data_IF_293087422774
#
_entry.id   IF_293087422774
#
_cell.length_a   1.000
_cell.length_b   1.000
_cell.length_c   1.000
_cell.angle_alpha   90.00
_cell.angle_beta   90.00
_cell.angle_gamma   90.00
#
_symmetry.space_group_name_H-M   'P 1'
#
loop_
_entity.id
_entity.type
_entity.pdbx_description
1 polymer ?
#
# COMPACT_ATOMS: atom_id res chain seq x y z
N UNK A 1 12.95 2.85 14.27
CA UNK A 1 13.37 3.48 15.69
C UNK A 1 11.40 4.40 15.72
N UNK A 2 11.70 5.69 15.12
CA UNK A 2 10.38 6.28 15.28
C UNK A 2 9.02 6.25 14.99
N UNK A 3 8.48 5.31 13.61
CA UNK A 3 7.60 4.07 13.32
C UNK A 3 6.73 3.36 14.20
N UNK A 4 8.34 2.73 15.37
CA UNK A 4 7.66 2.00 15.92
C UNK A 4 7.05 2.10 17.56
N UNK A 5 8.09 3.55 17.51
CA UNK A 5 7.52 4.66 19.06
C UNK A 5 6.06 4.99 18.38
N UNK A 6 5.91 5.30 17.43
CA UNK A 6 4.53 6.02 17.29
C UNK A 6 3.37 5.02 17.48
N UNK A 7 3.65 3.61 16.84
CA UNK A 7 2.76 2.10 17.08
C UNK A 7 2.38 2.33 18.52
N UNK A 8 3.66 2.09 19.35
CA UNK A 8 3.39 1.75 20.26
C UNK A 8 2.82 3.03 21.21
N UNK A 9 2.91 4.23 21.06
CA UNK A 9 1.82 5.32 21.66
C UNK A 9 0.58 5.00 21.47
N UNK A 10 -0.03 4.81 20.18
CA UNK A 10 -0.70 4.60 19.54
C UNK A 10 -1.89 3.33 20.39
N UNK A 11 -0.90 2.47 20.40
CA UNK A 11 -1.46 1.47 21.55
C UNK A 11 -1.48 1.51 22.75
N UNK A 12 -0.46 2.77 23.30
CA UNK A 12 -0.83 2.65 24.92
C UNK A 12 -2.09 3.60 24.93
N UNK A 13 -2.08 4.67 24.11
CA UNK A 13 -3.21 5.92 24.16
C UNK A 13 -4.58 5.47 23.87
N UNK A 14 -4.82 4.30 22.92
CA UNK A 14 -6.12 4.07 22.66
C UNK A 14 -6.07 2.42 22.35
N UNK A 15 -6.18 1.97 23.21
CA UNK A 15 -6.53 0.56 23.51
C UNK A 15 -7.64 -0.08 22.95
N UNK A 16 -8.28 0.32 22.46
CA UNK A 16 -9.43 0.24 21.32
C UNK A 16 -8.82 0.17 19.28
N UNK A 17 -7.72 1.16 19.61
CA UNK A 17 -7.50 1.17 17.92
C UNK A 17 -7.17 0.10 17.57
N UNK A 18 -8.01 -0.02 16.05
CA UNK A 18 -7.72 -1.02 15.17
C UNK A 18 -6.74 -0.68 14.52
N UNK A 19 -5.34 -1.48 14.60
CA UNK A 19 -4.35 -1.63 13.72
C UNK A 19 -4.51 -1.80 12.45
N UNK A 20 -4.16 -0.99 11.47
CA UNK A 20 -4.59 -0.86 9.82
C UNK A 20 -3.17 -1.74 9.57
N UNK A 21 -3.28 -2.75 8.25
CA UNK A 21 -2.20 -3.11 7.35
C UNK A 21 -1.21 -1.86 7.52
N UNK A 22 -1.26 -0.34 6.92
CA UNK A 22 -0.47 0.20 6.74
C UNK A 22 0.22 0.59 7.66
N UNK A 23 0.00 0.30 8.89
CA UNK A 23 0.80 1.23 10.44
C UNK A 23 1.69 -0.20 10.59
N UNK A 24 1.42 -1.91 9.79
CA UNK A 24 2.82 -2.43 9.92
C UNK A 24 3.44 -2.25 8.80
N UNK A 25 2.92 -1.91 7.82
CA UNK A 25 3.94 -1.52 6.54
C UNK A 25 4.90 -0.44 6.73
N UNK A 26 4.36 0.70 7.53
CA UNK A 26 5.28 1.65 7.97
C UNK A 26 6.50 1.17 8.77
N UNK A 27 6.50 0.25 9.76
CA UNK A 27 7.47 -1.32 10.55
C UNK A 27 8.39 -1.19 9.22
N UNK A 28 8.44 -1.76 7.68
CA UNK A 28 8.79 -1.82 6.90
C UNK A 28 9.62 -0.95 6.07
N UNK A 29 9.14 0.28 5.91
CA UNK A 29 9.96 1.68 5.00
C UNK A 29 11.22 2.17 5.30
N UNK A 30 11.77 2.03 6.44
CA UNK A 30 12.95 1.84 6.39
C UNK A 30 13.96 1.05 5.41
N UNK A 31 13.70 -0.23 5.16
CA UNK A 31 13.97 -1.47 4.92
C UNK A 31 14.04 -1.20 3.39
N UNK A 32 12.54 -0.64 2.82
CA UNK A 32 12.31 -0.33 1.45
C UNK A 32 12.67 0.44 0.94
N UNK A 33 13.17 1.43 1.68
CA UNK A 33 13.58 3.03 1.16
C UNK A 33 15.43 2.44 0.94
N UNK A 34 15.78 1.69 1.46
CA UNK A 34 17.23 1.20 1.61
C UNK A 34 17.41 0.60 0.11
N UNK A 35 16.48 -0.61 0.13
CA UNK A 35 16.87 -1.89 -0.86
C UNK A 35 16.05 -1.40 -2.04
N UNK A 36 15.31 -0.34 -2.35
CA UNK A 36 13.99 0.11 -3.51
C UNK A 36 14.47 1.71 -3.82
N UNK A 37 15.26 2.68 -2.86
CA UNK A 37 15.10 3.88 -2.80
C UNK A 37 13.78 4.43 -2.57
N UNK A 38 13.86 5.71 -3.27
CA UNK A 38 12.19 6.55 -2.71
C UNK A 38 11.56 6.11 -3.79
N UNK A 39 11.02 4.68 -2.85
CA UNK A 39 9.66 4.07 -3.23
C UNK A 39 8.46 5.18 -2.68
N UNK A 40 7.91 6.02 -4.31
CA UNK A 40 6.42 6.56 -4.36
C UNK A 40 5.52 5.28 -4.60
N UNK A 41 4.72 4.98 -4.30
CA UNK A 41 3.66 4.36 -4.40
C UNK A 41 3.32 3.97 -6.06
N UNK A 42 4.01 4.18 -6.71
CA UNK A 42 4.05 4.56 -8.50
C UNK A 42 3.14 3.16 -8.63
N UNK A 43 3.56 2.13 -8.46
CA UNK A 43 2.84 1.09 -8.64
C UNK A 43 1.09 1.14 -7.87
N UNK A 44 0.95 1.66 -7.09
CA UNK A 44 -0.63 1.90 -6.99
C UNK A 44 -1.21 2.91 -8.11
N UNK A 45 -0.79 3.75 -8.41
CA UNK A 45 -1.00 4.84 -9.45
C UNK A 45 -1.04 4.07 -10.37
N UNK A 46 -0.24 3.61 -11.18
CA UNK A 46 -0.38 3.04 -12.49
C UNK A 46 -1.14 1.93 -12.41
N UNK A 47 -1.37 0.93 -11.70
CA UNK A 47 -2.07 0.01 -11.79
C UNK A 47 -3.61 0.81 -11.54
N UNK A 48 -3.89 1.63 -10.89
CA UNK A 48 -5.16 1.91 -11.51
C UNK A 48 -6.01 2.90 -12.25
N UNK A 49 -4.46 3.51 -12.53
CA UNK A 49 -4.73 4.17 -14.53
C UNK A 49 -4.47 3.03 -15.28
N UNK A 50 -4.06 1.69 -15.11
CA UNK A 50 -4.33 0.63 -16.09
C UNK A 50 -5.36 -0.02 -16.04
N UNK A 51 -6.74 0.01 -14.94
CA UNK A 51 -7.48 -0.75 -13.83
C UNK A 51 -8.56 0.16 -14.81
N UNK A 52 -8.84 1.55 -15.02
CA UNK A 52 -9.72 2.67 -15.37
C UNK A 52 -9.47 2.04 -16.92
N UNK A 53 -8.61 1.86 -17.71
CA UNK A 53 -8.10 1.79 -18.74
C UNK A 53 -8.51 0.35 -19.38
N UNK A 54 -8.71 -0.72 -18.48
CA UNK A 54 -9.11 -1.89 -19.31
C UNK A 54 -10.63 -2.04 -19.03
N UNK A 55 -11.69 -1.21 -17.96
CA UNK A 55 -12.60 -0.96 -17.73
C UNK A 55 -13.09 -0.18 -18.86
N UNK A 56 -12.37 0.66 -19.70
CA UNK A 56 -12.93 1.23 -20.88
C UNK A 56 -13.02 0.55 -22.11
N UNK A 57 -12.21 -0.56 -21.69
CA UNK A 57 -11.84 -1.28 -22.99
C UNK A 57 -12.92 -2.03 -23.66
N UNK A 58 -13.46 -1.85 -24.90
CA UNK A 58 -14.64 -3.14 -24.70
C UNK A 58 -14.04 -4.41 -25.23
N UNK A 59 -14.30 -5.40 -24.13
CA UNK A 59 -13.92 -6.89 -24.51
C UNK A 59 -15.18 -8.03 -25.34
N UNK A 60 -14.92 -8.07 -26.26
CA UNK A 60 -15.88 -8.98 -26.69
C UNK A 60 -16.47 -10.40 -26.12
N UNK A 61 -15.80 -10.08 -24.44
CA UNK A 61 -16.25 -11.18 -23.74
C UNK A 61 -16.00 -12.73 -23.82
N UNK A 62 -15.65 -12.91 -24.93
CA UNK A 62 -15.12 -14.64 -25.69
C UNK A 62 -13.63 -15.28 -25.29
N UNK A 63 -13.61 -15.80 -24.59
CA UNK A 63 -12.42 -16.48 -24.87
C UNK A 63 -11.74 -16.90 -26.14
N UNK A 64 -10.41 -16.85 -26.15
CA UNK A 64 -9.65 -16.66 -27.28
C UNK A 64 -10.30 -18.36 -27.76
N UNK A 65 -10.11 -18.97 -28.75
CA UNK A 65 -9.92 -20.35 -29.43
C UNK A 65 -8.46 -20.94 -29.63
#
# INVERSE_FOLDING_TARGET
YHFKSYLSGVLDLYKEAKIQPVHHACLHFERLLVELGPVHSWRTWAFECFNYTLQRTKTNMRFGE
#
